data_IF_057816459764
#
_entry.id   IF_057816459764
#
_cell.length_a   1.000
_cell.length_b   1.000
_cell.length_c   1.000
_cell.angle_alpha   90.00
_cell.angle_beta   90.00
_cell.angle_gamma   90.00
#
_symmetry.space_group_name_H-M   'P 1'
#
loop_
_entity.id
_entity.type
_entity.pdbx_description
1 polymer ?
#
# COMPACT_ATOMS: atom_id res chain seq x y z
N UNK A 1 6.35 0.65 24.46
CA UNK A 1 8.20 1.15 24.66
C UNK A 1 8.53 0.31 23.58
N UNK A 2 8.77 -1.35 24.15
CA UNK A 2 10.14 -2.32 23.44
C UNK A 2 9.62 -2.55 22.36
N UNK A 3 8.72 -2.88 21.61
CA UNK A 3 8.24 -3.64 20.62
C UNK A 3 7.99 -2.14 19.40
N UNK A 4 7.79 -1.19 19.90
CA UNK A 4 7.90 0.04 18.66
C UNK A 4 9.08 0.03 18.65
N UNK A 5 10.03 0.82 19.70
CA UNK A 5 11.82 0.56 19.08
C UNK A 5 12.10 -0.50 18.83
N UNK A 6 11.94 -1.70 18.65
CA UNK A 6 12.53 -2.80 17.43
C UNK A 6 11.21 -2.26 15.94
N UNK A 7 10.43 -1.96 16.05
CA UNK A 7 9.60 -1.88 14.65
C UNK A 7 10.29 -0.19 14.12
N UNK A 8 10.48 0.22 15.00
CA UNK A 8 11.46 1.61 14.50
C UNK A 8 12.86 1.37 14.17
N UNK A 9 13.26 0.56 14.68
CA UNK A 9 14.67 -0.24 14.22
C UNK A 9 14.52 -0.54 12.68
N UNK A 10 14.04 -1.70 12.59
CA UNK A 10 13.70 -2.20 11.85
C UNK A 10 13.17 -1.60 10.10
N UNK A 11 12.54 -1.03 10.61
CA UNK A 11 12.08 0.42 9.56
C UNK A 11 13.37 1.38 9.42
N UNK A 12 14.09 1.96 9.93
CA UNK A 12 15.65 2.22 9.56
C UNK A 12 16.78 2.09 9.66
N UNK A 13 16.65 0.46 9.43
CA UNK A 13 17.48 -0.25 8.59
C UNK A 13 16.78 -0.98 7.48
N UNK A 14 15.70 -1.08 7.01
CA UNK A 14 15.01 -0.91 5.74
C UNK A 14 15.16 0.43 4.68
N UNK A 15 14.74 1.57 5.52
CA UNK A 15 15.33 2.80 5.05
C UNK A 15 16.66 2.81 4.69
N UNK A 16 17.56 2.65 5.49
CA UNK A 16 19.21 2.73 5.37
C UNK A 16 19.13 1.78 3.95
N UNK A 17 19.07 0.16 3.93
CA UNK A 17 19.38 -0.33 2.67
C UNK A 17 19.37 0.56 1.01
N UNK A 18 18.04 1.57 1.48
CA UNK A 18 17.43 2.13 0.29
C UNK A 18 18.00 3.30 0.04
N UNK A 19 18.22 4.23 1.07
CA UNK A 19 19.25 5.63 0.79
C UNK A 19 20.36 6.08 0.94
N UNK A 20 21.11 4.42 0.99
CA UNK A 20 22.43 4.12 0.96
C UNK A 20 22.99 5.53 2.02
N UNK A 21 23.15 5.57 2.70
CA UNK A 21 23.11 6.77 3.67
C UNK A 21 23.06 8.26 3.18
N UNK A 22 22.21 8.44 2.20
CA UNK A 22 21.55 9.62 2.52
C UNK A 22 20.29 9.93 3.17
N UNK A 23 20.02 11.10 3.76
CA UNK A 23 18.91 11.89 4.41
C UNK A 23 17.58 11.57 3.85
N UNK A 24 17.59 10.69 3.05
CA UNK A 24 16.24 10.44 2.16
C UNK A 24 16.28 9.80 1.33
N UNK A 25 15.37 8.19 0.79
CA UNK A 25 15.08 7.60 -0.09
C UNK A 25 14.51 8.40 -1.34
N UNK A 26 14.49 8.09 -2.53
CA UNK A 26 13.83 8.43 -3.38
C UNK A 26 12.33 7.90 -3.75
N UNK A 27 11.26 8.77 -4.12
CA UNK A 27 10.11 8.22 -4.43
C UNK A 27 10.18 6.89 -4.98
N UNK A 28 10.94 6.39 -6.14
CA UNK A 28 11.10 5.37 -7.00
C UNK A 28 11.76 4.21 -5.55
N UNK A 29 12.69 4.21 -4.83
CA UNK A 29 12.47 3.22 -4.12
C UNK A 29 12.19 3.42 -3.08
N UNK A 30 11.03 4.59 -2.91
CA UNK A 30 9.83 4.43 -1.71
C UNK A 30 8.47 3.23 -2.01
N UNK A 31 8.47 3.23 -3.87
CA UNK A 31 7.75 2.74 -4.59
C UNK A 31 7.90 0.84 -4.41
N UNK A 32 9.21 1.02 -4.88
CA UNK A 32 10.18 -0.39 -4.71
C UNK A 32 10.02 -0.89 -3.56
N UNK A 33 9.97 -0.49 -2.54
CA UNK A 33 9.77 -0.77 -0.97
C UNK A 33 8.36 -1.09 -0.48
N UNK A 34 7.33 0.20 -0.94
CA UNK A 34 5.85 -0.58 -0.93
C UNK A 34 5.62 -1.91 -1.69
N UNK A 35 5.73 -2.52 -2.74
CA UNK A 35 5.49 -3.16 -3.74
C UNK A 35 6.41 -4.60 -3.98
N UNK A 36 7.71 -4.58 -2.78
CA UNK A 36 8.72 -5.64 -2.50
C UNK A 36 7.67 -6.77 -1.94
N UNK A 37 6.89 -7.13 -1.35
CA UNK A 37 6.05 -8.43 -1.22
C UNK A 37 4.61 -8.32 -1.68
N UNK A 38 4.08 -7.84 -2.86
CA UNK A 38 3.48 -8.00 -3.59
C UNK A 38 3.40 -8.85 -4.49
N UNK A 39 2.37 -9.77 -5.00
CA UNK A 39 2.27 -10.39 -5.73
C UNK A 39 1.95 -9.78 -6.79
N UNK A 40 2.62 -9.13 -7.40
CA UNK A 40 2.94 -8.52 -9.01
C UNK A 40 3.47 -8.92 -9.74
N UNK A 41 2.82 -9.76 -11.01
CA UNK A 41 3.66 -9.54 -11.99
C UNK A 41 4.91 -8.78 -12.60
N UNK A 42 6.16 -9.13 -13.09
CA UNK A 42 7.34 -8.40 -13.45
C UNK A 42 6.98 -7.20 -14.69
N UNK A 43 6.01 -7.48 -15.34
CA UNK A 43 5.48 -6.24 -16.65
C UNK A 43 4.40 -5.38 -15.48
N UNK A 44 3.63 -5.65 -14.32
CA UNK A 44 3.05 -4.71 -13.62
C UNK A 44 3.95 -3.87 -12.76
N UNK A 45 4.93 -4.63 -11.93
CA UNK A 45 5.32 -3.99 -11.40
C UNK A 45 6.36 -2.62 -12.27
N UNK A 46 7.34 -2.97 -13.26
CA UNK A 46 8.00 -2.34 -14.21
C UNK A 46 6.91 -1.13 -14.48
N UNK A 47 5.85 -1.26 -14.99
CA UNK A 47 4.52 -0.39 -15.29
C UNK A 47 4.53 1.11 -14.09
N UNK A 48 3.93 0.36 -13.02
CA UNK A 48 4.02 1.15 -11.39
C UNK A 48 5.36 2.46 -11.33
N UNK A 49 6.34 1.93 -11.71
CA UNK A 49 8.18 2.26 -12.05
C UNK A 49 8.21 2.54 -13.13
N UNK A 50 7.81 3.13 -13.77
CA UNK A 50 7.62 3.52 -14.87
C UNK A 50 6.63 5.17 -15.19
N UNK A 51 5.60 4.83 -14.85
CA UNK A 51 4.31 5.55 -14.61
C UNK A 51 5.25 6.46 -13.57
N UNK A 52 5.78 6.20 -12.19
CA UNK A 52 6.08 7.26 -11.06
C UNK A 52 7.13 8.38 -12.01
N UNK A 53 8.26 7.70 -12.31
CA UNK A 53 9.06 8.35 -13.15
C UNK A 53 8.74 9.46 -13.76
N UNK A 54 7.80 9.26 -15.26
CA UNK A 54 7.18 10.60 -15.52
C UNK A 54 6.35 11.58 -14.87
N UNK A 55 5.56 10.82 -13.77
CA UNK A 55 4.58 11.60 -12.93
C UNK A 55 5.46 12.40 -11.86
N UNK A 56 7.30 12.12 -11.37
CA UNK A 56 8.09 12.83 -10.59
C UNK A 56 9.24 12.46 -11.58
N UNK A 57 9.37 13.61 -12.50
CA UNK A 57 10.61 13.83 -12.73
C UNK A 57 11.99 14.68 -11.38
N UNK A 58 11.23 15.29 -11.26
CA UNK A 58 12.08 15.91 -9.67
C UNK A 58 12.25 15.53 -8.75
N UNK A 59 12.50 14.68 -8.27
CA UNK A 59 12.09 13.96 -6.90
C UNK A 59 12.88 14.98 -5.60
N UNK A 60 11.96 15.21 -4.91
CA UNK A 60 12.16 16.12 -3.54
C UNK A 60 12.90 14.80 -2.55
N UNK A 61 12.58 13.56 -2.30
CA UNK A 61 12.95 12.61 -1.65
C UNK A 61 11.95 12.65 -0.13
N UNK A 62 12.07 11.19 0.07
CA UNK A 62 11.52 11.19 1.19
C UNK A 62 12.24 10.81 2.48
N UNK A 63 11.80 11.51 3.39
CA UNK A 63 12.16 11.49 4.68
C UNK A 63 12.57 10.29 5.39
N UNK A 64 13.37 9.65 6.63
CA UNK A 64 13.03 8.71 7.17
C UNK A 64 11.84 8.98 8.09
N UNK A 65 11.17 10.37 8.62
CA UNK A 65 10.26 10.52 9.11
C UNK A 65 8.84 10.58 8.17
N UNK A 66 8.74 10.72 7.17
CA UNK A 66 7.50 10.22 6.15
C UNK A 66 7.21 9.02 6.29
N UNK A 67 8.38 8.38 5.96
CA UNK A 67 8.12 6.79 5.78
C UNK A 67 7.93 5.88 6.84
N UNK A 68 8.68 6.35 8.08
CA UNK A 68 7.64 5.85 9.28
C UNK A 68 6.33 6.53 9.93
N UNK A 69 6.28 7.65 9.56
CA UNK A 69 4.79 7.83 9.79
C UNK A 69 3.62 7.14 8.59
N UNK A 70 4.34 6.62 7.40
CA UNK A 70 3.50 6.16 6.86
C UNK A 70 3.57 4.73 7.16
N UNK A 71 4.67 4.37 7.37
CA UNK A 71 4.48 2.76 8.05
C UNK A 71 3.53 2.53 9.19
N UNK A 72 3.61 3.49 10.20
CA UNK A 72 2.86 3.73 11.44
C UNK A 72 0.74 3.47 10.94
N UNK A 73 0.62 4.49 9.83
CA UNK A 73 -0.31 3.94 9.15
C UNK A 73 -0.57 2.77 8.80
N UNK A 74 -0.15 2.06 8.12
CA UNK A 74 -0.15 0.95 7.60
C UNK A 74 -0.38 -0.20 9.04
N UNK A 75 -0.02 0.19 9.97
CA UNK A 75 -0.50 -0.68 11.07
C UNK A 75 -1.83 -0.60 11.73
N UNK A 76 -2.46 0.56 11.52
CA UNK A 76 -3.90 0.71 11.49
C UNK A 76 -4.55 0.45 10.37
N UNK A 77 -4.59 0.02 8.82
CA UNK A 77 -4.94 -0.16 7.90
C UNK A 77 -6.52 -1.21 7.81
N UNK A 78 -6.61 -1.68 8.56
CA UNK A 78 -7.99 -2.30 8.82
C UNK A 78 -8.86 -1.48 8.91
N UNK A 79 -8.47 -0.82 10.56
CA UNK A 79 -9.59 0.29 11.05
C UNK A 79 -9.77 1.62 9.81
N UNK A 80 -8.68 1.84 9.04
CA UNK A 80 -8.61 2.43 7.69
C UNK A 80 -9.53 2.03 6.84
N UNK A 81 -9.55 0.90 6.22
CA UNK A 81 -10.36 0.00 5.48
C UNK A 81 -11.85 -0.04 5.92
N UNK A 82 -12.11 -0.19 7.55
CA UNK A 82 -13.46 -0.16 7.83
C UNK A 82 -14.30 1.35 8.16
N UNK A 83 -13.33 2.38 8.29
CA UNK A 83 -13.66 3.47 7.69
C UNK A 83 -14.43 4.07 6.52
N UNK A 84 -13.02 3.60 5.28
CA UNK A 84 -13.17 4.23 4.45
C UNK A 84 -14.79 3.23 3.73
N UNK A 85 -14.78 1.88 3.93
CA UNK A 85 -16.39 1.17 3.58
C UNK A 85 -17.17 1.66 4.10
N UNK A 86 -17.32 2.49 5.02
CA UNK A 86 -18.66 3.79 5.61
C UNK A 86 -18.59 4.61 4.76
N UNK A 87 -17.39 5.60 3.92
CA UNK A 87 -17.60 6.50 2.76
C UNK A 87 -17.97 5.94 1.59
N UNK A 88 -17.27 4.53 1.10
CA UNK A 88 -17.60 4.28 0.23
C UNK A 88 -18.89 3.11 -0.42
N UNK A 89 -19.87 3.43 0.07
CA UNK A 89 -21.08 2.36 0.50
C UNK A 89 -21.71 2.82 -0.98
N UNK A 90 -21.16 3.68 -1.92
CA UNK A 90 -21.54 4.33 -3.23
C UNK A 90 -20.28 3.83 -4.27
N UNK A 91 -19.17 2.39 -3.96
CA UNK A 91 -18.47 2.25 -5.11
C UNK A 91 -17.80 3.33 -5.43
N UNK A 92 -17.57 4.46 -4.84
CA UNK A 92 -16.66 5.74 -5.24
C UNK A 92 -15.18 6.06 -5.43
N UNK A 93 -14.75 6.03 -5.74
CA UNK A 93 -13.02 6.53 -6.02
C UNK A 93 -12.08 7.53 -4.90
N UNK A 94 -11.66 7.22 -4.40
CA UNK A 94 -11.34 8.03 -3.04
C UNK A 94 -10.08 9.17 -3.79
N UNK A 95 -10.78 10.60 -3.04
CA UNK A 95 -9.75 11.18 -3.25
C UNK A 95 -8.47 12.04 -2.50
N UNK A 96 -7.65 12.23 -2.63
CA UNK A 96 -6.53 12.61 -1.77
C UNK A 96 -6.97 13.58 -0.34
N UNK A 97 -8.25 14.50 -0.56
CA UNK A 97 -8.80 14.66 0.86
C UNK A 97 -9.38 13.93 1.32
N UNK A 98 -10.03 12.80 0.90
CA UNK A 98 -10.90 11.95 1.65
C UNK A 98 -9.78 11.20 2.53
N UNK A 99 -9.00 10.74 1.75
CA UNK A 99 -7.81 9.70 2.21
C UNK A 99 -7.09 10.49 3.35
N UNK A 100 -6.46 11.73 3.27
CA UNK A 100 -6.02 12.37 4.37
C UNK A 100 -6.99 12.50 5.91
N UNK A 101 -8.18 12.65 5.20
CA UNK A 101 -9.21 12.92 6.49
C UNK A 101 -9.24 11.63 7.08
N UNK A 102 -9.44 10.47 6.55
CA UNK A 102 -9.48 9.07 6.91
C UNK A 102 -8.51 8.51 7.85
N UNK A 103 -7.37 9.03 7.34
CA UNK A 103 -5.84 8.66 8.04
C UNK A 103 -5.84 9.51 9.52
N UNK A 104 -6.03 10.78 9.06
CA UNK A 104 -6.14 11.30 10.57
C UNK A 104 -7.14 10.70 11.30
N UNK A 105 -8.14 10.39 11.46
CA UNK A 105 -9.49 9.91 11.91
C UNK A 105 -8.87 8.73 12.87
N UNK A 106 -8.21 7.92 11.47
CA UNK A 106 -7.77 6.27 12.11
C UNK A 106 -6.06 6.31 13.35
N UNK A 107 -5.91 7.20 12.50
CA UNK A 107 -4.05 7.18 13.10
C UNK A 107 -4.19 8.35 14.21
N UNK A 108 -4.99 9.20 14.20
CA UNK A 108 -4.86 10.66 15.41
C UNK A 108 -3.88 11.47 14.86
N UNK A 109 -2.93 10.59 13.44
CA UNK A 109 -1.84 11.89 13.09
C UNK A 109 -2.06 12.00 11.78
N UNK A 110 -1.07 12.91 10.93
CA UNK A 110 -1.08 13.35 10.08
C UNK A 110 -0.19 13.64 9.00
N UNK A 111 -0.09 12.02 8.01
CA UNK A 111 0.72 12.01 6.93
C UNK A 111 1.13 13.29 6.31
N UNK A 112 2.19 13.66 5.53
CA UNK A 112 2.61 14.59 4.95
C UNK A 112 1.86 14.87 3.78
N UNK A 113 1.67 15.96 2.59
CA UNK A 113 1.23 15.95 1.48
C UNK A 113 1.85 15.38 0.60
N UNK A 114 3.15 15.64 0.95
CA UNK A 114 4.12 14.86 0.05
C UNK A 114 4.02 13.16 -0.62
N UNK A 115 3.95 12.50 0.85
CA UNK A 115 3.63 11.05 0.95
C UNK A 115 2.48 11.04 0.13
N UNK A 116 1.74 11.42 0.69
CA UNK A 116 0.22 11.19 0.28
C UNK A 116 0.14 11.73 -1.54
N UNK A 117 0.71 12.52 -1.61
CA UNK A 117 1.14 12.50 -3.40
C UNK A 117 1.68 11.50 -4.15
N UNK A 118 2.72 11.44 -3.17
CA UNK A 118 3.45 10.10 -4.26
C UNK A 118 2.55 9.12 -3.97
N UNK A 119 2.22 8.46 -2.89
CA UNK A 119 1.20 7.26 -2.96
C UNK A 119 0.07 7.28 -3.75
N UNK A 120 -0.22 8.33 -4.10
CA UNK A 120 -1.42 8.89 -5.56
C UNK A 120 -1.11 8.33 -6.38
N UNK A 121 0.24 9.42 -6.88
CA UNK A 121 0.89 8.69 -8.35
C UNK A 121 1.57 7.54 -8.38
N UNK A 122 2.21 6.45 -7.04
CA UNK A 122 2.35 4.87 -7.60
C UNK A 122 0.75 4.29 -7.81
N UNK A 123 -0.38 4.43 -7.14
CA UNK A 123 -1.78 4.07 -7.08
C UNK A 123 -2.83 4.30 -8.30
N UNK A 124 -3.01 5.44 -8.59
CA UNK A 124 -3.70 6.52 -9.60
C UNK A 124 -3.55 5.62 -10.90
N UNK A 125 -3.98 4.52 -11.17
CA UNK A 125 -3.71 4.06 -12.63
C UNK A 125 -4.24 4.92 -13.89
N UNK A 126 -5.24 5.65 -14.06
CA UNK A 126 -6.12 6.51 -14.68
C UNK A 126 -5.76 7.65 -15.22
N UNK A 127 -4.62 8.38 -13.80
CA UNK A 127 -4.47 9.51 -13.65
C UNK A 127 -5.40 10.59 -13.52
N UNK A 128 -6.70 10.64 -12.76
CA UNK A 128 -7.64 11.14 -12.53
C UNK A 128 -7.89 11.76 -10.87
N UNK A 129 -6.62 11.43 -10.03
CA UNK A 129 -6.61 11.86 -8.47
C UNK A 129 -6.97 11.49 -7.58
N UNK A 130 -7.35 9.89 -8.00
CA UNK A 130 -8.53 9.18 -7.14
C UNK A 130 -7.95 7.35 -7.01
N UNK A 131 -7.84 6.89 -5.78
CA UNK A 131 -7.65 6.02 -5.46
C UNK A 131 -8.22 4.82 -5.86
N UNK A 132 -7.98 3.75 -6.15
CA UNK A 132 -8.59 2.61 -6.74
C UNK A 132 -8.61 2.03 -4.92
N UNK A 133 -9.45 1.83 -4.23
CA UNK A 133 -9.94 1.41 -2.65
C UNK A 133 -9.18 -0.45 -2.79
N UNK A 134 -10.00 -0.82 -3.90
CA UNK A 134 -9.96 -2.29 -3.61
C UNK A 134 -8.37 -2.80 -3.61
N UNK A 135 -7.66 -1.95 -4.78
CA UNK A 135 -5.99 -2.38 -4.94
C UNK A 135 -4.99 -1.75 -4.14
N UNK A 136 -5.51 -0.80 -3.61
CA UNK A 136 -4.48 -0.48 -3.21
C UNK A 136 -4.38 -0.71 -1.30
N UNK A 137 -6.04 -1.42 -0.59
CA UNK A 137 -5.87 -2.30 0.19
C UNK A 137 -5.44 -3.48 0.15
N UNK A 138 -5.01 -3.97 -1.17
CA UNK A 138 -4.53 -4.96 -1.11
C UNK A 138 -2.74 -5.39 -1.24
N UNK A 139 -2.40 -4.73 -1.99
CA UNK A 139 -1.09 -4.15 -1.96
C UNK A 139 -0.45 -3.64 -0.58
N UNK A 140 -1.21 -2.99 0.09
CA UNK A 140 -0.87 -2.44 1.36
C UNK A 140 -0.88 -3.36 2.41
N UNK A 141 -1.67 -4.22 1.87
CA UNK A 141 -2.24 -5.44 3.41
C UNK A 141 -1.04 -6.56 2.90
N UNK A 142 -0.71 -6.35 1.56
CA UNK A 142 0.66 -7.97 1.19
C UNK A 142 1.72 -6.95 2.03
N UNK A 143 2.22 -6.05 1.90
CA UNK A 143 3.46 -4.76 2.66
C UNK A 143 3.29 -5.55 4.13
N UNK A 144 2.02 -5.13 4.53
CA UNK A 144 1.93 -5.10 6.05
C UNK A 144 2.44 -6.39 6.72
N UNK A 145 1.90 -7.74 5.98
CA UNK A 145 2.59 -9.00 6.41
C UNK A 145 4.04 -9.75 6.06
N UNK A 146 4.38 -8.20 5.04
CA UNK A 146 5.85 -9.11 4.75
C UNK A 146 5.70 -10.12 4.31
N UNK A 147 4.92 -10.85 3.09
CA UNK A 147 4.96 -12.13 2.88
C UNK A 147 4.25 -13.30 3.52
N UNK A 148 4.64 -12.98 4.81
CA UNK A 148 4.59 -14.45 6.30
C UNK A 148 2.84 -14.97 6.09
N UNK A 149 2.09 -14.01 5.25
CA UNK A 149 0.80 -14.51 5.34
C UNK A 149 1.03 -15.43 3.88
N UNK A 150 1.15 -17.06 3.98
CA UNK A 150 0.74 -17.99 3.30
C UNK A 150 -0.55 -17.81 3.47
N UNK A 151 -1.58 -17.08 2.18
CA UNK A 151 -2.46 -17.47 1.67
C UNK A 151 -2.47 -19.01 1.21
N UNK A 152 -2.87 -19.85 2.06
CA UNK A 152 -3.07 -21.07 1.29
C UNK A 152 -3.93 -20.71 0.16
N UNK A 153 -3.87 -20.65 -0.64
CA UNK A 153 -4.20 -20.66 -2.08
C UNK A 153 -4.71 -22.57 -1.81
N UNK A 154 -5.62 -22.42 -1.79
CA UNK A 154 -6.34 -23.84 -1.75
C UNK A 154 -5.23 -24.86 -2.81
N UNK A 155 -4.25 -25.43 -3.29
CA UNK A 155 -3.62 -25.42 -3.88
C UNK A 155 -4.10 -27.23 -3.90
N UNK A 156 -4.57 -27.51 -5.29
CA UNK A 156 -5.11 -29.07 -5.36
C UNK A 156 -6.54 -29.03 -5.31
N UNK A 157 -6.93 -30.08 -4.67
CA UNK A 157 -8.16 -30.74 -4.09
C UNK A 157 -9.17 -29.76 -3.44
N UNK A 158 -8.87 -28.99 -2.97
CA UNK A 158 -9.48 -28.10 -1.82
C UNK A 158 -9.73 -26.69 -2.96
N UNK A 159 -8.99 -26.24 -4.08
CA UNK A 159 -9.43 -25.48 -4.83
C UNK A 159 -10.53 -26.01 -5.74
N UNK A 160 -9.98 -26.98 -6.25
CA UNK A 160 -11.21 -27.69 -7.21
C UNK A 160 -12.47 -28.11 -6.36
N UNK A 161 -12.74 -28.61 -5.12
CA UNK A 161 -14.44 -28.82 -4.80
C UNK A 161 -14.20 -27.29 -4.70
N UNK A 162 -13.76 -26.26 -4.66
CA UNK A 162 -14.44 -24.76 -4.04
C UNK A 162 -14.68 -24.53 -6.01
N UNK A 163 -14.31 -24.65 -6.22
CA UNK A 163 -14.91 -24.63 -7.96
C UNK A 163 -15.68 -25.27 -8.35
N UNK A 164 -15.64 -26.68 -8.41
CA UNK A 164 -16.83 -27.35 -8.59
C UNK A 164 -18.17 -26.69 -7.71
N UNK A 165 -17.89 -26.43 -6.37
CA UNK A 165 -19.67 -25.87 -5.49
C UNK A 165 -19.79 -24.79 -6.12
N UNK A 166 -19.37 -24.27 -6.58
CA UNK A 166 -19.58 -22.57 -7.01
C UNK A 166 -20.53 -22.66 -8.51
N UNK A 167 -20.11 -23.62 -9.42
CA UNK A 167 -20.49 -23.83 -10.52
C UNK A 167 -21.61 -25.13 -10.14
N UNK A 168 -22.14 -25.84 -9.24
CA UNK A 168 -22.71 -26.23 -9.37
C UNK A 168 -24.09 -25.55 -8.48
N UNK A 169 -23.39 -24.34 -7.94
CA UNK A 169 -24.87 -23.47 -7.36
C UNK A 169 -24.94 -22.58 -8.39
N UNK A 170 -24.65 -22.21 -9.50
CA UNK A 170 -24.93 -21.49 -10.54
C UNK A 170 -25.91 -22.17 -11.67
N UNK A 171 -26.17 -23.52 -11.48
CA UNK A 171 -26.56 -23.75 -12.60
C UNK A 171 -28.17 -24.91 -11.87
N UNK A 172 -28.41 -24.17 -10.80
CA UNK A 172 -29.53 -24.31 -9.50
C UNK A 172 -30.55 -23.36 -9.63
#
# INVERSE_FOLDING_TARGET
>A
MFMENLQTEVLEIEFNEFSKGLPAITELDFAKILLRYTYLQSDQYEMYLERLLDRIPEGKGITFSEFKSFCQFLNTLDDFAIAMKMYTLADQPISQEEFHRAVKICTGAELSPHIVDTVFKIFDDDGDGQLSYKEFIAIMRDRLHRGFKQTSRSEGWDAFKQCVKSEMKAVV
#
